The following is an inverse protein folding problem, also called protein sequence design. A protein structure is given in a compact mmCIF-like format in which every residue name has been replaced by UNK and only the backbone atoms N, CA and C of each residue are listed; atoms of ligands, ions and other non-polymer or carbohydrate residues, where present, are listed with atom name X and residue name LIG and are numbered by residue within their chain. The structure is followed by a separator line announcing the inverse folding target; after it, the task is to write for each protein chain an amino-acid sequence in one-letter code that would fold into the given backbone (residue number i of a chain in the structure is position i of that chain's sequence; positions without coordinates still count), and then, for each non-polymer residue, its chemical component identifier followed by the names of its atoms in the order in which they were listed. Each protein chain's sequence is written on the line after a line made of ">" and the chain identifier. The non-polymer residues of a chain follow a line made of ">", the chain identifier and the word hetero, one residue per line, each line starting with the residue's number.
data_IF_526868826575
#
_entry.id   IF_526868826575
#
_cell.length_a   1.000
_cell.length_b   1.000
_cell.length_c   1.000
_cell.angle_alpha   90.00
_cell.angle_beta   90.00
_cell.angle_gamma   90.00
#
_symmetry.space_group_name_H-M   'P 1'
#
loop_
_entity.id
_entity.type
_entity.pdbx_description
1 polymer ?
#
# COMPACT_ATOMS: atom_id res chain seq x y z
N UNK A 1 13.35 -7.33 -6.90
CA UNK A 1 12.34 -6.33 -7.46
C UNK A 1 11.23 -7.16 -7.80
N UNK A 2 9.75 -6.97 -7.17
CA UNK A 2 8.65 -7.94 -7.43
C UNK A 2 7.75 -7.37 -9.05
N UNK A 3 7.33 -8.37 -9.56
CA UNK A 3 6.98 -7.75 -10.78
C UNK A 3 5.29 -7.48 -10.47
N UNK A 4 5.11 -6.09 -10.14
CA UNK A 4 3.32 -5.12 -10.37
C UNK A 4 2.59 -4.74 -11.44
N UNK A 5 1.74 -6.48 -11.23
CA UNK A 5 0.85 -6.23 -12.62
C UNK A 5 0.22 -4.84 -12.67
N UNK A 6 -0.79 -4.73 -11.67
CA UNK A 6 -2.43 -3.48 -11.77
C UNK A 6 -2.41 -3.23 -10.30
N UNK A 7 -2.54 -2.37 -9.95
CA UNK A 7 -3.36 -1.68 -8.37
C UNK A 7 -5.10 -1.67 -8.89
N UNK A 8 -5.74 -2.40 -7.48
CA UNK A 8 -6.99 -2.10 -7.31
C UNK A 8 -7.68 -1.71 -6.52
N UNK A 9 -8.87 -0.79 -6.34
CA UNK A 9 -9.53 -0.29 -5.30
C UNK A 9 -10.32 -1.30 -4.81
N UNK A 10 -11.30 -0.61 -4.04
CA UNK A 10 -12.19 -2.01 -3.16
C UNK A 10 -13.53 -1.73 -4.47
N UNK A 11 -14.20 -0.88 -4.86
CA UNK A 11 -14.94 -0.83 -5.68
C UNK A 11 -14.90 -1.48 -7.23
N UNK A 12 -13.32 -1.65 -7.43
CA UNK A 12 -13.52 -1.99 -8.91
C UNK A 12 -12.37 -1.17 -9.70
N UNK A 13 -12.03 -0.02 -9.07
CA UNK A 13 -11.09 1.11 -10.10
C UNK A 13 -9.74 0.93 -10.04
N UNK A 14 -9.82 0.73 -11.45
CA UNK A 14 -7.96 0.30 -11.73
C UNK A 14 -6.93 1.52 -11.55
N UNK A 15 -6.30 1.42 -10.88
CA UNK A 15 -5.14 2.25 -10.97
C UNK A 15 -3.89 2.02 -12.60
N UNK A 16 -3.54 2.66 -12.91
CA UNK A 16 -2.65 2.70 -14.26
C UNK A 16 -1.49 2.34 -13.71
N UNK A 17 -0.96 1.06 -13.41
CA UNK A 17 0.71 0.84 -12.35
C UNK A 17 1.59 0.83 -14.26
N UNK A 18 2.27 1.39 -13.88
CA UNK A 18 3.84 1.16 -15.22
C UNK A 18 5.38 0.75 -14.48
N UNK A 19 4.82 0.49 -13.05
CA UNK A 19 6.34 0.47 -12.45
C UNK A 19 6.67 -0.93 -12.05
N UNK A 20 7.52 -1.33 -11.09
CA UNK A 20 7.75 -2.80 -10.45
C UNK A 20 7.50 -2.56 -8.63
N UNK A 21 7.61 -3.26 -8.07
CA UNK A 21 7.66 -3.22 -6.58
C UNK A 21 8.80 -3.84 -6.03
N UNK A 22 8.66 -3.16 -4.45
CA UNK A 22 9.95 -3.90 -3.48
C UNK A 22 9.40 -4.20 -2.26
N UNK A 23 9.16 -4.55 -1.25
CA UNK A 23 8.63 -4.76 0.01
C UNK A 23 9.52 -4.37 0.67
N UNK A 24 9.59 -3.25 1.65
CA UNK A 24 10.52 -2.46 2.00
C UNK A 24 10.37 -2.14 3.25
N UNK A 25 10.46 -3.20 4.62
CA UNK A 25 10.54 -2.94 5.33
C UNK A 25 11.20 -1.85 6.87
N UNK A 26 12.09 -1.24 5.38
CA UNK A 26 12.55 0.19 6.18
C UNK A 26 12.03 1.15 6.37
N UNK A 27 10.80 1.35 5.53
CA UNK A 27 10.02 2.22 5.22
C UNK A 27 8.51 2.22 5.83
N UNK A 28 8.30 3.68 6.75
CA UNK A 28 6.91 3.16 7.73
C UNK A 28 5.54 2.97 6.55
N UNK A 29 5.12 4.02 5.55
CA UNK A 29 4.41 3.54 4.75
C UNK A 29 4.40 3.20 3.56
N UNK A 30 3.19 3.45 2.46
CA UNK A 30 3.45 2.67 1.04
C UNK A 30 3.99 3.73 0.40
N UNK A 31 4.91 3.87 -0.37
CA UNK A 31 5.38 5.13 -1.55
C UNK A 31 5.07 4.16 -2.14
N UNK A 32 4.31 4.75 -3.73
CA UNK A 32 4.27 4.91 -4.95
C UNK A 32 4.58 6.17 -6.31
N UNK A 33 4.77 5.75 -7.01
CA UNK A 33 4.50 6.80 -8.40
C UNK A 33 3.65 8.10 -7.84
N UNK A 34 3.34 9.54 -8.22
CA UNK A 34 3.43 10.85 -7.92
C UNK A 34 1.52 10.48 -8.11
N UNK A 35 1.44 10.17 -9.73
CA UNK A 35 -0.05 10.33 -10.18
C UNK A 35 -0.61 9.08 -9.55
N UNK A 36 0.13 8.01 -9.33
CA UNK A 36 -0.77 6.15 -9.15
C UNK A 36 -1.15 7.09 -7.47
N UNK A 37 0.10 7.66 -6.54
CA UNK A 37 -0.76 7.80 -5.27
C UNK A 37 -1.50 8.82 -5.22
N UNK A 38 -1.41 10.14 -5.59
CA UNK A 38 -2.48 11.26 -5.66
C UNK A 38 -4.09 10.76 -6.26
N UNK A 39 -4.18 9.92 -7.30
CA UNK A 39 -5.55 9.07 -8.00
C UNK A 39 -6.07 8.37 -6.54
N UNK A 40 -5.34 7.43 -6.33
CA UNK A 40 -5.54 6.83 -4.99
C UNK A 40 -6.22 7.85 -3.77
N UNK A 41 -5.61 8.73 -3.51
CA UNK A 41 -6.32 9.67 -2.36
C UNK A 41 -7.00 10.36 -2.77
N UNK A 42 -7.04 10.97 -3.94
CA UNK A 42 -8.32 11.58 -4.52
C UNK A 42 -9.61 10.74 -4.83
N UNK A 43 -9.39 9.37 -4.82
CA UNK A 43 -11.05 8.85 -5.29
C UNK A 43 -11.41 8.62 -3.92
N UNK A 44 -10.68 8.47 -2.55
CA UNK A 44 -11.18 8.50 -1.33
C UNK A 44 -11.18 9.78 -1.02
N UNK A 45 -10.82 11.07 -1.53
CA UNK A 45 -11.47 12.23 -0.79
C UNK A 45 -10.53 12.61 -0.10
N UNK A 46 -9.33 12.27 -0.25
CA UNK A 46 -8.03 13.07 0.57
C UNK A 46 -7.01 13.62 -0.10
N UNK A 47 -6.97 14.88 0.14
CA UNK A 47 -6.29 15.97 0.18
C UNK A 47 -4.96 15.29 -0.01
N UNK A 48 -3.88 15.07 -1.19
CA UNK A 48 -3.10 14.37 -1.42
C UNK A 48 -1.80 15.16 -0.46
N UNK A 49 -1.50 16.35 -0.28
CA UNK A 49 -0.54 16.77 0.32
C UNK A 49 -0.57 16.85 1.51
N UNK A 50 -2.18 16.85 2.65
CA UNK A 50 -2.63 16.84 3.52
C UNK A 50 -2.78 15.20 3.92
N UNK A 51 -2.44 14.51 3.13
CA UNK A 51 -2.82 13.05 3.53
C UNK A 51 -3.24 12.75 4.96
N UNK A 52 -4.65 13.59 5.29
CA UNK A 52 -5.32 13.13 6.28
C UNK A 52 -6.55 13.11 6.01
N UNK A 53 -7.49 12.36 7.49
CA UNK A 53 -9.18 12.82 7.40
C UNK A 53 -9.69 12.37 8.06
N UNK A 54 -10.68 12.60 8.76
CA UNK A 54 -11.73 12.00 9.80
C UNK A 54 -11.65 10.51 9.32
N UNK A 55 -11.17 10.16 11.66
CA UNK A 55 -11.00 8.57 11.03
C UNK A 55 -12.29 7.52 11.29
N UNK A 56 -13.60 8.34 10.91
CA UNK A 56 -15.05 7.80 10.79
C UNK A 56 -14.96 7.92 9.27
N UNK A 57 -14.29 8.30 8.47
CA UNK A 57 -14.77 8.52 6.67
C UNK A 57 -13.62 6.90 6.61
N UNK A 58 -14.57 6.26 5.77
CA UNK A 58 -14.29 5.12 4.89
C UNK A 58 -12.96 4.89 4.10
N UNK A 59 -11.55 4.88 4.42
CA UNK A 59 -10.65 4.15 3.42
C UNK A 59 -10.64 2.95 2.51
N UNK A 60 -11.26 2.47 1.43
CA UNK A 60 -10.97 1.30 0.72
C UNK A 60 -9.87 0.58 0.98
N UNK A 61 -9.84 -0.83 0.77
CA UNK A 61 -8.15 -1.50 0.72
C UNK A 61 -7.49 -1.23 -0.63
N UNK A 62 -6.51 -1.04 -0.54
CA UNK A 62 -5.43 -1.04 -1.67
C UNK A 62 -5.20 -2.32 -2.24
N UNK A 63 -5.47 -2.81 -3.27
CA UNK A 63 -5.69 -4.66 -3.72
C UNK A 63 -3.95 -4.36 -4.52
N UNK A 64 -2.83 -4.58 -4.34
CA UNK A 64 -1.44 -5.04 -5.43
C UNK A 64 -2.00 -6.15 -6.34
N UNK A 65 -1.60 -6.63 -7.55
CA UNK A 65 -2.07 -8.03 -8.32
C UNK A 65 -0.30 -8.07 -8.58
N UNK A 66 0.40 -9.17 -7.54
CA UNK A 66 1.61 -9.49 -7.82
C UNK A 66 1.70 -10.56 -8.68
N UNK A 67 2.90 -11.41 -9.58
CA UNK A 67 2.67 -12.57 -10.13
C UNK A 67 1.43 -12.94 -10.08
N UNK A 68 0.13 -12.45 -10.55
CA UNK A 68 -1.30 -12.79 -10.87
C UNK A 68 -1.76 -13.35 -9.63
N UNK A 69 -1.03 -13.00 -8.63
CA UNK A 69 -2.26 -13.02 -6.68
C UNK A 69 -2.40 -11.64 -6.22
N UNK A 70 -3.54 -11.76 -5.93
CA UNK A 70 -4.04 -10.31 -5.31
C UNK A 70 -3.42 -10.29 -3.56
N UNK A 71 -2.78 -9.12 -3.15
CA UNK A 71 -2.59 -8.63 -1.87
C UNK A 71 -3.03 -7.44 -1.53
N UNK A 72 -4.30 -7.87 -0.56
CA UNK A 72 -4.61 -6.90 -0.29
C UNK A 72 -3.96 -6.07 1.23
N UNK A 73 -3.91 -4.89 1.38
CA UNK A 73 -4.00 -3.81 2.32
C UNK A 73 -4.72 -3.47 2.37
N UNK A 74 -5.57 -3.75 3.91
CA UNK A 74 -6.64 -3.26 4.66
C UNK A 74 -6.50 -1.98 4.82
N UNK A 75 -7.72 -1.33 5.19
CA UNK A 75 -7.44 0.10 5.80
C UNK A 75 -7.03 0.35 7.13
N UNK A 76 -7.28 -1.03 7.83
CA UNK A 76 -6.68 -0.74 9.42
C UNK A 76 -5.51 -0.54 9.20
N UNK A 77 -4.56 -0.97 8.49
CA UNK A 77 -3.14 -0.73 8.63
C UNK A 77 -2.40 0.20 7.77
N UNK A 78 -3.81 1.03 6.90
CA UNK A 78 -3.47 2.08 6.02
C UNK A 78 -3.53 3.18 7.40
N UNK A 79 -4.47 3.00 7.87
CA UNK A 79 -5.14 4.67 8.63
C UNK A 79 -4.25 4.44 10.07
N UNK A 80 -3.62 5.55 10.47
CA UNK A 80 -2.73 5.81 11.46
C UNK A 80 -4.09 7.43 12.81
N UNK A 81 -3.86 6.86 13.16
CA UNK A 81 -4.95 7.39 14.26
C UNK A 81 -3.76 8.35 14.87
N UNK A 82 -4.10 9.39 15.10
CA UNK A 82 -3.54 10.88 15.90
C UNK A 82 -3.82 11.13 17.10
N UNK A 83 -4.84 10.76 17.63
CA UNK A 83 -5.47 10.83 18.81
C UNK A 83 -6.62 11.69 19.12
N UNK A 84 -6.79 12.20 17.74
CA UNK A 84 -7.67 13.72 17.85
C UNK A 84 -8.86 13.81 16.80
N UNK A 85 -9.46 12.36 16.05
CA UNK A 85 -10.14 12.27 15.33
C UNK A 85 -10.16 12.42 14.18
N UNK A 86 -8.41 12.59 13.83
CA UNK A 86 -7.88 12.76 12.58
C UNK A 86 -6.89 11.52 12.16
N UNK A 87 -7.10 10.60 11.16
CA UNK A 87 -6.15 9.68 10.86
C UNK A 87 -5.17 10.34 9.78
N UNK A 88 -3.53 10.12 9.72
CA UNK A 88 -3.07 9.80 8.46
C UNK A 88 -2.93 8.67 7.95
N UNK A 89 -3.02 9.40 6.35
CA UNK A 89 -3.25 7.85 5.47
C UNK A 89 -1.61 7.44 5.30
N UNK A 90 -1.22 6.37 5.44
CA UNK A 90 -0.05 5.18 5.03
C UNK A 90 0.06 5.28 3.73
N UNK A 91 0.13 6.38 2.74
CA UNK A 91 -0.07 5.89 1.27
C UNK A 91 0.62 7.52 1.09
N UNK A 92 1.63 7.86 0.35
CA UNK A 92 2.47 8.97 -0.08
C UNK A 92 3.44 8.66 -0.81
N UNK A 93 3.99 9.93 -1.57
CA UNK A 93 5.04 9.89 -2.70
C UNK A 93 6.18 10.38 -2.66
N UNK A 94 7.47 10.59 -2.67
CA UNK A 94 8.61 10.95 -2.87
C UNK A 94 8.71 11.60 -4.40
N UNK A 95 9.29 12.24 -4.27
CA UNK A 95 9.94 13.22 -5.83
C UNK A 95 10.96 11.69 -6.25
N UNK A 96 10.46 11.64 -7.72
CA UNK A 96 11.62 10.96 -8.50
C UNK A 96 11.54 8.92 -8.32
N UNK A 97 10.41 8.78 -6.97
CA UNK A 97 10.29 7.01 -7.46
C UNK A 97 9.94 6.77 -8.32
N UNK A 98 10.36 5.61 -9.04
CA UNK A 98 9.92 5.18 -10.43
C UNK A 98 9.04 3.77 -9.96
N UNK A 99 9.08 3.61 -8.69
CA UNK A 99 8.64 2.03 -8.33
C UNK A 99 7.65 2.10 -7.09
N UNK A 100 6.92 1.15 -6.78
CA UNK A 100 6.20 1.18 -5.10
C UNK A 100 7.17 0.49 -4.13
N UNK A 101 7.32 0.98 -3.17
CA UNK A 101 7.41 0.58 -1.71
C UNK A 101 6.35 0.28 -0.90
N UNK A 102 6.69 -1.01 -0.70
CA UNK A 102 5.54 -1.92 0.53
C UNK A 102 6.01 -1.91 1.69
N UNK A 103 5.49 -0.86 2.43
CA UNK A 103 6.49 -0.66 3.93
C UNK A 103 5.61 -1.12 4.82
N UNK A 104 5.58 -0.90 6.13
CA UNK A 104 4.40 -1.48 7.48
C UNK A 104 3.15 -1.70 7.15
N UNK A 105 2.24 -1.00 6.22
CA UNK A 105 0.71 -1.32 6.21
C UNK A 105 1.30 -2.40 4.96
N UNK A 106 1.70 -3.10 4.38
CA UNK A 106 2.08 -4.27 3.66
C UNK A 106 2.77 -5.17 4.26
N UNK A 107 3.73 -4.99 5.36
CA UNK A 107 4.18 -6.34 6.02
C UNK A 107 3.66 -6.62 7.35
N UNK A 108 2.55 -5.64 8.25
CA UNK A 108 1.49 -6.31 8.97
C UNK A 108 0.25 -7.26 8.10
N UNK A 109 0.04 -7.16 6.92
CA UNK A 109 -0.44 -7.93 6.39
C UNK A 109 -0.25 -9.16 5.85
N UNK A 110 1.34 -9.08 5.36
CA UNK A 110 1.75 -10.28 4.64
C UNK A 110 3.50 -10.35 5.16
N UNK A 111 3.22 -11.50 5.55
CA UNK A 111 5.05 -12.08 6.14
C UNK A 111 6.28 -12.07 5.02
N UNK A 112 7.42 -11.95 5.11
CA UNK A 112 8.86 -11.31 4.34
C UNK A 112 9.65 -12.64 4.27
N UNK A 113 9.36 -13.88 3.25
CA UNK A 113 10.09 -14.46 3.40
C UNK A 113 11.13 -14.59 2.29
N UNK A 114 12.42 -14.42 2.49
CA UNK A 114 13.26 -14.25 1.47
C UNK A 114 14.25 -15.54 1.50
N UNK A 115 14.04 -16.66 0.56
CA UNK A 115 15.07 -17.55 -0.21
C UNK A 115 16.14 -17.14 -1.40
N UNK A 116 17.30 -16.78 -0.63
CA UNK A 116 17.78 -16.34 -1.43
C UNK A 116 18.39 -17.12 -1.89
N UNK A 117 18.89 -18.40 -1.78
CA UNK A 117 19.47 -19.55 -2.34
C UNK A 117 18.29 -19.79 -3.91
N UNK A 118 16.85 -19.85 -3.78
CA UNK A 118 16.42 -20.15 -4.66
C UNK A 118 16.13 -18.88 -5.17
N UNK A 119 16.04 -18.01 -5.21
CA UNK A 119 16.35 -16.26 -5.55
C UNK A 119 14.78 -16.07 -5.60
N UNK A 120 14.03 -16.27 -4.47
CA UNK A 120 12.14 -16.25 -4.72
C UNK A 120 11.44 -15.38 -2.97
N UNK A 121 11.11 -14.93 -3.01
CA UNK A 121 10.21 -14.08 -2.31
C UNK A 121 8.52 -14.70 -1.80
N UNK A 122 8.60 -15.33 -0.68
CA UNK A 122 7.10 -15.72 -0.32
C UNK A 122 6.68 -14.48 0.53
N UNK A 123 4.90 -14.37 -0.07
CA UNK A 123 4.66 -13.36 0.68
C UNK A 123 2.92 -14.24 1.78
N UNK A 124 3.16 -15.06 2.77
CA UNK A 124 2.39 -15.67 3.03
C UNK A 124 1.24 -14.62 3.92
N UNK A 125 -0.14 -15.14 4.20
CA UNK A 125 -0.71 -14.15 5.18
C UNK A 125 -0.21 -14.06 6.38
N UNK A 126 0.04 -12.74 7.21
CA UNK A 126 0.21 -12.69 8.59
C UNK A 126 -0.67 -13.12 9.77
N UNK A 127 -0.09 -13.94 10.74
CA UNK A 127 -1.16 -14.22 11.60
C UNK A 127 -1.97 -13.10 12.19
N UNK A 128 -3.22 -12.76 12.11
CA UNK A 128 -3.84 -11.87 12.39
C UNK A 128 -4.12 -11.80 14.43
N UNK A 129 -3.92 -11.38 15.24
CA UNK A 129 -3.94 -11.61 16.49
C UNK A 129 -5.55 -11.58 16.67
N UNK A 130 -6.37 -12.44 17.37
CA UNK A 130 -7.82 -12.65 17.63
C UNK A 130 -8.29 -11.25 18.32
#
# INVERSE_FOLDING_TARGET
>A
MIVLKKITLDDGTPINVTSAAMVDSGTSFLFGPFDEVNNILRHYGVDPEKRTMPCDQKFGPIIFTIHGQEYKVDEKTLLFDKGNGTCLVGLTTLESIPSWLLGDPFCREYCQIHDVEKKQIALPQAMKEK
#
